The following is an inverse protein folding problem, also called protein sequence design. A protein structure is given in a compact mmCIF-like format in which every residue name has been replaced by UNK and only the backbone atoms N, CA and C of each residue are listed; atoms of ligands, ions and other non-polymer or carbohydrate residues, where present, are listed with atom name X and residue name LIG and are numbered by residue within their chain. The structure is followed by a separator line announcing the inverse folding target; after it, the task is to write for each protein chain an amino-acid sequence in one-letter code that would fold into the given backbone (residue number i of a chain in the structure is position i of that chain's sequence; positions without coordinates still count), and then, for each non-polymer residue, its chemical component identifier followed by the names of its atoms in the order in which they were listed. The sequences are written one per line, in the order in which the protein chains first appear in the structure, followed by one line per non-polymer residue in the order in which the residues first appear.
data_IF_667568857106
#
_entry.id   IF_667568857106
#
_cell.length_a   1.000
_cell.length_b   1.000
_cell.length_c   1.000
_cell.angle_alpha   90.00
_cell.angle_beta   90.00
_cell.angle_gamma   90.00
#
_symmetry.space_group_name_H-M   'P 1'
#
loop_
_entity.id
_entity.type
_entity.pdbx_description
1 polymer ?
#
# COMPACT_ATOMS: atom_id res chain seq x y z
N UNK A 1 4.46 -2.49 -12.52
CA UNK A 1 4.67 -3.52 -11.36
C UNK A 1 3.91 -4.13 -10.70
N UNK A 2 4.08 -4.93 -9.63
CA UNK A 2 3.16 -5.47 -9.08
C UNK A 2 2.50 -4.70 -7.79
N UNK A 3 1.63 -4.44 -7.19
CA UNK A 3 1.58 -3.47 -5.68
C UNK A 3 0.48 -4.80 -5.10
N UNK A 4 1.06 -4.47 -3.86
CA UNK A 4 0.25 -5.33 -2.81
C UNK A 4 -0.85 -4.04 -2.00
N UNK A 5 -2.42 -4.83 -2.04
CA UNK A 5 -3.02 -3.82 -1.44
C UNK A 5 -3.46 -4.27 0.03
N UNK A 6 -2.93 -3.60 0.82
CA UNK A 6 -3.42 -3.73 2.31
C UNK A 6 -4.64 -3.03 2.53
N UNK A 7 -6.27 -3.82 2.39
CA UNK A 7 -7.49 -3.10 2.36
C UNK A 7 -8.40 -4.45 2.62
N UNK A 8 -9.22 -4.40 3.47
CA UNK A 8 -10.45 -5.42 3.92
C UNK A 8 -11.44 -5.85 2.94
N UNK A 9 -11.36 -4.40 2.19
CA UNK A 9 -12.90 -3.92 1.21
C UNK A 9 -11.88 -3.89 -0.20
N UNK A 10 -13.00 -4.21 -1.10
CA UNK A 10 -12.63 -4.27 -2.93
C UNK A 10 -12.38 -2.75 -3.11
N UNK A 11 -11.89 -2.30 -3.99
CA UNK A 11 -11.81 -0.85 -4.90
C UNK A 11 -12.45 -1.01 -6.09
N UNK A 12 -13.05 -0.21 -6.32
CA UNK A 12 -14.01 0.30 -7.73
C UNK A 12 -13.07 0.78 -8.82
N UNK A 13 -13.11 0.36 -9.55
CA UNK A 13 -12.40 0.07 -10.84
C UNK A 13 -11.92 1.46 -11.08
N UNK A 14 -12.35 2.61 -10.58
CA UNK A 14 -11.86 4.13 -11.15
C UNK A 14 -10.40 4.03 -10.45
N UNK A 15 -10.42 3.44 -9.01
CA UNK A 15 -9.38 3.54 -8.31
C UNK A 15 -8.23 2.94 -8.72
N UNK A 16 -8.75 1.58 -9.32
CA UNK A 16 -7.19 0.56 -9.73
C UNK A 16 -6.71 1.38 -11.10
N UNK A 17 -8.11 2.09 -11.58
CA UNK A 17 -7.29 2.83 -13.20
C UNK A 17 -6.50 3.84 -12.54
N UNK A 18 -6.25 4.30 -11.19
CA UNK A 18 -5.49 5.61 -11.07
C UNK A 18 -3.85 4.83 -10.44
N UNK A 19 -4.20 3.88 -10.18
CA UNK A 19 -3.34 3.08 -9.54
C UNK A 19 -2.41 2.33 -10.81
N UNK A 20 -2.97 2.19 -11.84
CA UNK A 20 -2.37 1.71 -12.99
C UNK A 20 -1.75 3.15 -14.26
N UNK A 21 -2.20 4.08 -13.74
CA UNK A 21 -1.41 5.23 -14.09
C UNK A 21 0.02 5.84 -13.75
N UNK A 22 0.01 4.98 -12.25
CA UNK A 22 0.89 5.34 -11.72
C UNK A 22 1.92 3.87 -11.79
N UNK A 23 2.17 3.28 -12.97
CA UNK A 23 2.72 1.92 -12.93
C UNK A 23 2.06 0.52 -12.49
N UNK A 24 0.82 0.44 -11.89
CA UNK A 24 0.22 -0.83 -11.21
C UNK A 24 -0.29 -1.48 -11.67
N UNK A 25 1.13 -2.48 -12.76
CA UNK A 25 -0.30 -3.16 -13.57
C UNK A 25 -1.16 -5.07 -13.20
N UNK A 26 -0.55 -4.96 -11.69
CA UNK A 26 -1.05 -6.28 -11.20
C UNK A 26 -1.24 -5.83 -10.08
N UNK A 27 -2.37 -6.40 -9.12
CA UNK A 27 -2.71 -6.41 -7.76
C UNK A 27 -2.85 -7.69 -6.69
N UNK A 28 -2.14 -7.88 -5.71
CA UNK A 28 -2.45 -8.78 -4.57
C UNK A 28 -3.51 -8.25 -3.84
N UNK A 29 -4.21 -8.68 -2.98
CA UNK A 29 -4.60 -8.36 -1.67
C UNK A 29 -3.90 -8.75 -0.77
N UNK A 30 -3.40 -8.13 0.18
CA UNK A 30 -2.66 -8.77 1.64
C UNK A 30 -3.54 -9.73 2.24
N UNK A 31 -5.28 -9.64 2.48
CA UNK A 31 -6.03 -10.05 3.13
C UNK A 31 -6.55 -11.86 2.57
N UNK A 32 -5.79 -12.08 1.38
CA UNK A 32 -5.95 -13.11 0.37
C UNK A 32 -4.97 -14.20 0.68
N UNK A 33 -3.98 -13.60 1.39
CA UNK A 33 -3.19 -14.59 2.33
C UNK A 33 -2.83 -14.89 3.86
N UNK A 34 -3.62 -13.71 4.46
CA UNK A 34 -3.33 -13.17 6.16
C UNK A 34 -4.63 -12.75 6.60
N UNK A 35 -4.96 -13.43 7.32
CA UNK A 35 -6.02 -12.63 8.21
C UNK A 35 -6.20 -11.13 9.01
N UNK A 36 -4.54 -10.91 9.51
CA UNK A 36 -4.34 -9.54 10.30
C UNK A 36 -2.57 -9.85 9.77
N UNK A 37 -2.14 -8.81 10.99
CA UNK A 37 -1.28 -8.10 10.78
C UNK A 37 -0.89 -7.53 11.60
N UNK A 38 0.55 -7.56 12.39
CA UNK A 38 0.84 -6.93 13.68
C UNK A 38 1.84 -5.64 13.61
N UNK A 39 2.65 -6.06 12.72
CA UNK A 39 3.68 -4.86 12.33
C UNK A 39 3.55 -4.42 10.88
N UNK A 40 4.78 -4.13 10.01
CA UNK A 40 4.73 -3.73 9.01
C UNK A 40 5.62 -4.93 8.71
N UNK A 41 6.58 -5.42 9.18
CA UNK A 41 7.25 -6.30 8.84
C UNK A 41 6.61 -7.75 8.37
N UNK A 42 5.40 -7.94 9.17
CA UNK A 42 4.37 -8.86 8.22
C UNK A 42 3.69 -8.36 6.82
N UNK A 43 3.18 -7.10 6.50
CA UNK A 43 3.17 -6.83 5.15
C UNK A 43 4.18 -6.65 3.54
N UNK A 44 5.46 -6.18 4.89
CA UNK A 44 6.78 -6.39 3.76
C UNK A 44 7.12 -7.73 3.62
N UNK A 45 6.69 -8.83 4.14
CA UNK A 45 6.87 -10.37 4.42
C UNK A 45 6.29 -10.44 2.77
N UNK A 46 4.82 -10.73 3.03
CA UNK A 46 4.11 -11.07 2.07
C UNK A 46 4.18 -10.44 0.71
N UNK A 47 4.42 -8.54 0.56
CA UNK A 47 5.07 -8.13 -0.41
C UNK A 47 6.03 -8.58 -1.01
N UNK A 48 7.17 -8.99 -0.22
CA UNK A 48 8.24 -9.80 -1.00
C UNK A 48 8.34 -10.94 -1.87
N UNK A 49 6.96 -11.79 -0.71
CA UNK A 49 7.38 -13.38 -1.18
C UNK A 49 6.46 -13.07 -2.49
N UNK A 50 5.39 -12.22 -2.49
CA UNK A 50 4.43 -11.76 -3.46
C UNK A 50 5.29 -11.47 -4.58
N UNK A 51 6.61 -11.14 -4.53
CA UNK A 51 7.68 -10.00 -5.32
C UNK A 51 6.75 -8.63 -5.99
N UNK A 52 6.10 -7.79 -5.27
CA UNK A 52 5.28 -6.68 -5.22
C UNK A 52 6.66 -5.71 -4.90
N UNK A 53 6.40 -4.58 -5.96
CA UNK A 53 7.44 -3.82 -5.92
C UNK A 53 7.13 -2.35 -5.13
N UNK A 54 5.43 -2.54 -4.73
CA UNK A 54 4.75 -0.98 -4.25
C UNK A 54 4.06 -1.45 -3.26
N UNK A 55 3.69 -0.71 -2.26
CA UNK A 55 2.36 -1.28 -1.41
C UNK A 55 1.51 0.09 -1.13
N UNK A 56 0.00 -0.50 -1.55
CA UNK A 56 -0.95 0.48 -1.14
C UNK A 56 -1.72 0.47 0.45
N UNK A 57 -1.66 1.28 1.27
CA UNK A 57 -2.07 1.27 2.54
C UNK A 57 -3.79 1.96 2.28
N UNK A 58 -4.33 1.73 3.65
CA UNK A 58 -5.75 2.56 3.57
C UNK A 58 -5.39 3.39 4.45
N UNK A 59 -5.81 5.25 4.35
CA UNK A 59 -5.45 5.64 5.47
C UNK A 59 -4.55 5.90 6.32
N UNK A 60 -2.99 5.30 5.89
CA UNK A 60 -1.49 4.65 6.76
C UNK A 60 -0.66 5.41 6.15
N UNK A 61 -0.61 7.19 6.29
CA UNK A 61 0.96 7.42 6.38
C UNK A 61 1.62 6.95 6.81
N UNK A 62 2.19 6.65 8.28
CA UNK A 62 2.75 6.10 9.11
C UNK A 62 3.64 4.94 8.45
N UNK A 63 2.79 3.89 8.36
CA UNK A 63 3.07 2.39 7.03
C UNK A 63 3.61 2.68 6.04
N UNK A 64 3.14 3.57 5.72
CA UNK A 64 3.81 3.87 4.26
C UNK A 64 5.45 4.67 4.59
N UNK A 65 5.58 5.30 5.24
CA UNK A 65 6.59 5.94 5.48
C UNK A 65 7.47 4.57 6.06
N UNK A 66 7.76 3.85 7.10
CA UNK A 66 7.83 2.26 7.45
C UNK A 66 8.40 1.16 6.19
N UNK A 67 6.91 1.55 4.89
CA UNK A 67 7.29 0.63 4.38
C UNK A 67 8.48 1.54 3.12
N UNK A 68 8.33 2.14 2.57
CA UNK A 68 9.17 3.26 2.61
C UNK A 68 11.17 2.82 2.83
N UNK A 69 10.99 3.12 4.00
CA UNK A 69 12.02 2.78 5.23
C UNK A 69 12.75 1.16 5.06
N UNK A 70 11.46 -0.08 4.82
CA UNK A 70 11.56 -0.97 4.39
C UNK A 70 12.09 -1.31 2.84
N UNK A 71 12.67 -0.76 2.26
CA UNK A 71 12.94 -0.51 0.32
C UNK A 71 12.12 -0.18 -0.52
N UNK A 72 10.79 -0.20 -0.43
CA UNK A 72 9.79 0.41 -1.07
C UNK A 72 9.92 1.40 -1.52
N UNK A 73 10.53 1.99 -3.10
CA UNK A 73 10.72 3.26 -3.77
C UNK A 73 9.65 3.85 -3.83
N UNK A 74 8.55 3.29 -3.93
CA UNK A 74 7.20 3.81 -4.20
C UNK A 74 6.13 3.15 -3.40
N UNK A 75 5.10 3.94 -2.73
CA UNK A 75 4.18 3.71 -1.72
C UNK A 75 2.87 4.27 -2.07
N UNK A 76 1.54 3.91 -1.90
CA UNK A 76 0.09 4.75 -2.08
C UNK A 76 -0.29 4.83 -0.81
N UNK A 77 -0.98 6.01 -0.34
CA UNK A 77 -2.37 6.06 0.91
C UNK A 77 -3.00 6.27 0.11
N UNK A 78 -4.30 5.74 0.03
CA UNK A 78 -5.49 5.61 -0.14
C UNK A 78 -6.68 5.90 0.93
N UNK A 79 -7.07 7.46 0.57
CA UNK A 79 -7.91 8.17 1.69
C UNK A 79 -9.32 7.73 1.08
N UNK A 80 -10.26 7.20 1.59
CA UNK A 80 -11.46 6.71 0.80
C UNK A 80 -12.24 7.67 1.41
N UNK A 81 -13.44 8.59 0.46
CA UNK A 81 -14.37 9.52 0.42
C UNK A 81 -15.76 8.79 0.74
N UNK A 82 -15.97 7.86 0.04
CA UNK A 82 -17.47 7.03 -0.14
C UNK A 82 -16.84 5.31 -0.35
N UNK A 83 -17.64 4.73 0.78
CA UNK A 83 -17.43 3.51 0.52
C UNK A 83 -18.62 2.79 0.95
N UNK A 84 -18.84 1.18 0.41
CA UNK A 84 -19.94 0.65 0.83
C UNK A 84 -19.07 -0.38 1.82
N UNK A 85 -20.46 -1.87 2.34
CA UNK A 85 -19.75 -2.49 3.36
C UNK A 85 -18.59 -3.70 2.98
N UNK A 86 -18.85 -3.50 1.19
CA UNK A 86 -17.95 -4.52 0.18
C UNK A 86 -16.58 -3.76 -0.40
N UNK A 87 -16.80 -2.36 -0.65
CA UNK A 87 -15.73 -1.83 -1.68
C UNK A 87 -15.67 -0.27 -1.46
N UNK A 88 -14.37 0.44 -1.62
CA UNK A 88 -14.22 1.93 -1.99
C UNK A 88 -14.62 2.31 -3.62
N UNK A 89 -15.68 3.30 -3.09
CA UNK A 89 -16.33 3.30 -4.52
C UNK A 89 -15.17 5.28 -5.01
N UNK A 90 -14.84 5.45 -3.87
CA UNK A 90 -14.31 7.03 -4.55
C UNK A 90 -12.91 7.52 -3.29
N UNK A 91 -11.78 7.53 -3.48
CA UNK A 91 -10.82 7.94 -2.49
C UNK A 91 -9.92 8.99 -2.92
N UNK A 92 -9.49 10.06 -2.34
CA UNK A 92 -8.15 10.88 -2.61
C UNK A 92 -6.96 9.44 -2.68
N UNK A 93 -6.10 9.51 -3.57
CA UNK A 93 -4.91 8.77 -3.57
C UNK A 93 -3.29 9.67 -4.03
N UNK A 94 -2.76 9.26 -3.01
CA UNK A 94 -1.28 10.28 -2.24
C UNK A 94 -0.40 8.96 -3.22
N UNK A 95 0.80 9.25 -4.35
CA UNK A 95 1.28 8.72 -4.45
C UNK A 95 2.86 8.89 -3.76
N UNK A 96 3.42 7.97 -2.81
CA UNK A 96 4.65 8.86 -1.85
C UNK A 96 5.61 7.72 -2.87
N UNK A 97 6.59 8.91 -3.41
CA UNK A 97 7.93 8.52 -4.37
C UNK A 97 9.14 8.81 -4.01
N UNK A 98 10.17 7.98 -3.78
CA UNK A 98 11.51 8.88 -3.53
C UNK A 98 12.47 7.30 -2.62
N UNK A 99 13.30 7.68 -1.79
CA UNK A 99 14.25 7.20 -0.72
C UNK A 99 14.26 7.86 0.54
N UNK A 100 13.65 7.25 1.33
CA UNK A 100 13.73 7.74 2.96
C UNK A 100 15.28 7.30 3.77
N UNK A 101 15.50 7.89 3.90
CA UNK A 101 16.96 7.87 4.91
C UNK A 101 16.50 7.79 6.19
N UNK A 102 17.02 6.79 7.50
CA UNK A 102 16.63 7.23 8.43
C UNK A 102 18.29 7.40 8.69
N UNK A 103 18.61 8.60 10.09
CA UNK A 103 19.87 8.96 10.11
C UNK A 103 19.26 9.11 12.17
N UNK A 104 20.55 8.25 12.68
CA UNK A 104 20.41 7.84 14.26
C UNK A 104 21.22 8.75 14.52
N UNK A 105 20.84 10.00 15.46
CA UNK A 105 21.34 11.00 16.14
C UNK A 105 21.73 10.36 17.65
N UNK A 106 22.97 10.18 18.17
CA UNK A 106 23.62 10.01 20.09
C UNK A 106 23.11 11.44 20.90
N UNK A 107 22.13 11.19 21.20
CA UNK A 107 22.39 12.09 22.70
C UNK A 107 23.28 11.79 23.36
#
# INVERSE_FOLDING_TARGET
MKCLIVSRLGFKESIYRILRKHGCRKFINYYDRRHAWQDIKDIVAVARQEKCRSIAFICNFSLAMQAMNEGFNKVFVIVPKLHTPAEIVSADIYAIEGAVKVIKELA
#
